data_IF_240736263069
#
_entry.id   IF_240736263069
#
_cell.length_a   1.000
_cell.length_b   1.000
_cell.length_c   1.000
_cell.angle_alpha   90.00
_cell.angle_beta   90.00
_cell.angle_gamma   90.00
#
_symmetry.space_group_name_H-M   'P 1'
#
loop_
_entity.id
_entity.type
_entity.pdbx_description
1 polymer ?
#
# COMPACT_ATOMS: atom_id res chain seq x y z
N UNK A 1 21.97 36.77 -22.26
CA UNK A 1 19.92 37.36 -21.97
C UNK A 1 19.72 36.17 -22.66
N UNK A 2 19.39 34.85 -23.04
CA UNK A 2 18.18 34.48 -22.42
C UNK A 2 18.11 33.45 -22.10
N UNK A 3 17.38 33.04 -20.41
CA UNK A 3 17.40 32.29 -19.73
C UNK A 3 15.58 31.95 -20.28
N UNK A 4 15.43 31.01 -21.05
CA UNK A 4 14.17 30.32 -21.47
C UNK A 4 13.54 29.66 -20.20
N UNK A 5 12.45 30.60 -19.23
CA UNK A 5 11.65 29.62 -18.57
C UNK A 5 10.99 28.30 -19.04
N UNK A 6 11.11 27.23 -18.80
CA UNK A 6 10.36 26.84 -19.54
C UNK A 6 8.78 26.52 -17.90
N UNK A 7 8.33 27.30 -18.94
CA UNK A 7 6.61 27.31 -18.37
C UNK A 7 5.95 26.09 -18.57
N UNK A 8 5.98 25.18 -17.04
CA UNK A 8 4.77 24.26 -16.76
C UNK A 8 3.55 24.76 -16.90
N UNK A 9 2.56 24.45 -18.40
CA UNK A 9 0.96 24.55 -18.42
C UNK A 9 0.59 23.15 -17.72
N UNK A 10 -0.41 23.35 -16.97
CA UNK A 10 -1.36 22.80 -16.41
C UNK A 10 -2.84 23.14 -16.57
N UNK A 11 -3.68 21.98 -17.84
CA UNK A 11 -4.54 22.51 -18.04
C UNK A 11 -5.22 21.45 -17.60
N UNK A 12 -7.08 21.82 -17.23
CA UNK A 12 -7.95 20.72 -16.56
C UNK A 12 -9.04 20.83 -17.01
N UNK A 13 -9.39 19.51 -17.91
CA UNK A 13 -10.55 19.40 -18.66
C UNK A 13 -11.52 18.70 -17.95
N UNK A 14 -12.75 18.61 -17.06
CA UNK A 14 -13.98 18.18 -16.30
C UNK A 14 -15.15 18.23 -17.49
N UNK A 15 -15.57 16.46 -17.89
CA UNK A 15 -16.60 15.65 -18.57
C UNK A 15 -17.32 15.63 -17.05
N UNK A 16 -18.66 15.83 -17.52
CA UNK A 16 -20.05 15.98 -16.84
C UNK A 16 -21.00 14.38 -17.95
N UNK A 17 -20.70 13.11 -17.83
CA UNK A 17 -21.72 12.25 -18.53
C UNK A 17 -23.40 12.48 -18.05
N UNK A 18 -24.35 12.65 -18.98
CA UNK A 18 -25.62 13.48 -18.61
C UNK A 18 -26.42 11.82 -19.19
N UNK A 19 -27.06 11.05 -18.38
CA UNK A 19 -27.61 9.87 -19.18
C UNK A 19 -29.51 10.12 -19.04
N UNK A 20 -29.79 10.12 -20.65
CA UNK A 20 -31.17 10.04 -21.11
C UNK A 20 -31.51 8.83 -20.54
N UNK A 21 -32.98 8.82 -19.77
CA UNK A 21 -33.79 7.83 -19.50
C UNK A 21 -34.54 7.34 -20.54
N UNK A 22 -34.58 6.51 -20.82
CA UNK A 22 -35.84 5.70 -21.57
C UNK A 22 -36.51 4.20 -21.09
N UNK A 23 -37.29 3.72 -21.17
CA UNK A 23 -38.29 3.16 -20.44
C UNK A 23 -37.98 1.75 -20.17
N UNK A 24 -38.50 1.07 -19.26
CA UNK A 24 -38.66 0.15 -18.47
C UNK A 24 -38.80 -1.47 -18.37
N UNK A 25 -38.97 -1.86 -17.44
CA UNK A 25 -38.39 -3.20 -16.45
C UNK A 25 -36.72 -3.49 -16.10
N UNK A 26 -37.18 -3.69 -14.76
CA UNK A 26 -36.39 -3.95 -13.23
C UNK A 26 -35.42 -2.98 -12.91
N UNK A 27 -35.29 -2.64 -11.77
CA UNK A 27 -34.73 -1.83 -11.04
C UNK A 27 -33.04 -2.11 -11.37
N UNK A 28 -32.71 -1.62 -12.49
CA UNK A 28 -31.21 -1.63 -12.87
C UNK A 28 -30.62 -0.23 -11.33
N UNK A 29 -30.16 -0.70 -10.73
CA UNK A 29 -29.29 0.41 -9.84
C UNK A 29 -28.53 1.62 -10.48
N UNK A 30 -28.95 2.54 -10.38
CA UNK A 30 -28.25 3.61 -10.85
C UNK A 30 -26.81 3.68 -11.07
N UNK A 31 -26.11 3.38 -12.28
CA UNK A 31 -24.47 3.46 -12.32
C UNK A 31 -24.42 4.85 -11.71
N UNK A 32 -23.49 4.69 -10.57
CA UNK A 32 -23.40 5.92 -10.31
C UNK A 32 -22.34 6.73 -11.05
N UNK A 33 -22.80 8.15 -11.54
CA UNK A 33 -22.11 8.69 -12.47
C UNK A 33 -20.65 8.92 -12.50
N UNK A 34 -19.79 8.27 -12.89
CA UNK A 34 -18.38 7.81 -12.56
C UNK A 34 -17.99 9.85 -12.98
N UNK A 35 -17.13 10.78 -12.15
CA UNK A 35 -16.67 11.63 -12.97
C UNK A 35 -14.66 11.30 -12.73
N UNK A 36 -14.45 11.70 -14.32
CA UNK A 36 -13.70 11.49 -14.62
C UNK A 36 -12.56 12.77 -15.16
N UNK A 37 -11.72 13.12 -14.04
CA UNK A 37 -10.65 14.17 -14.37
C UNK A 37 -9.51 14.40 -15.23
N UNK A 38 -9.55 14.69 -16.04
CA UNK A 38 -7.81 14.51 -16.86
C UNK A 38 -7.03 15.31 -16.83
N UNK A 39 -5.91 15.46 -16.29
CA UNK A 39 -4.85 16.04 -15.84
C UNK A 39 -3.99 16.04 -17.49
N UNK A 40 -3.63 17.13 -17.86
CA UNK A 40 -2.52 17.31 -18.64
C UNK A 40 -1.09 18.13 -18.14
N UNK A 41 0.21 17.43 -18.48
CA UNK A 41 1.38 17.59 -17.36
C UNK A 41 2.42 18.02 -18.87
N UNK A 42 3.04 19.17 -18.79
CA UNK A 42 3.95 19.06 -19.91
C UNK A 42 5.45 19.27 -19.44
N UNK A 43 6.32 19.25 -19.46
CA UNK A 43 7.64 19.09 -19.55
C UNK A 43 8.18 17.76 -18.25
N UNK A 44 9.42 17.82 -17.70
CA UNK A 44 10.02 17.22 -16.74
C UNK A 44 9.32 16.91 -15.36
N UNK A 45 8.63 16.23 -14.87
CA UNK A 45 7.94 15.88 -13.80
C UNK A 45 8.36 15.16 -12.76
N UNK A 46 8.83 15.27 -11.78
CA UNK A 46 9.41 13.93 -10.58
C UNK A 46 8.11 13.29 -10.28
N UNK A 47 7.99 11.99 -10.29
CA UNK A 47 6.92 10.98 -9.82
C UNK A 47 6.36 11.36 -8.58
N UNK A 48 6.60 11.84 -7.26
CA UNK A 48 6.41 12.52 -6.16
C UNK A 48 5.57 13.53 -6.19
N UNK A 49 6.55 14.42 -6.95
CA UNK A 49 4.97 15.84 -7.40
C UNK A 49 4.00 15.97 -8.34
N UNK A 50 3.85 14.39 -9.11
CA UNK A 50 2.73 13.83 -9.77
C UNK A 50 1.67 13.25 -8.93
N UNK A 51 2.14 12.79 -7.90
CA UNK A 51 1.33 11.53 -6.95
C UNK A 51 0.56 12.60 -6.36
N UNK A 52 1.60 13.88 -5.45
CA UNK A 52 1.05 15.01 -4.89
C UNK A 52 0.29 15.87 -5.72
N UNK A 53 -0.11 16.21 -6.87
CA UNK A 53 -0.67 16.92 -7.73
C UNK A 53 -2.10 15.56 -7.42
N UNK A 54 -1.89 14.40 -7.99
CA UNK A 54 -3.41 13.63 -8.24
C UNK A 54 -3.96 13.71 -7.23
N UNK A 55 -3.19 13.52 -5.83
CA UNK A 55 -4.47 13.25 -5.05
C UNK A 55 -4.82 14.33 -4.13
N UNK A 56 -4.04 15.91 -4.63
CA UNK A 56 -4.68 17.12 -4.19
C UNK A 56 -6.08 16.91 -5.17
N UNK A 57 -5.91 16.43 -6.55
CA UNK A 57 -7.04 16.84 -7.40
C UNK A 57 -8.38 15.67 -7.19
N UNK A 58 -7.95 14.59 -6.69
CA UNK A 58 -8.63 13.53 -6.23
C UNK A 58 -9.82 13.90 -5.23
N UNK A 59 -8.90 14.80 -4.11
CA UNK A 59 -9.56 14.57 -2.85
C UNK A 59 -10.37 16.28 -3.01
N UNK A 60 -9.98 17.19 -3.94
CA UNK A 60 -10.88 18.12 -4.46
C UNK A 60 -12.20 18.06 -5.12
N UNK A 61 -11.98 17.43 -5.94
CA UNK A 61 -13.36 16.80 -6.97
C UNK A 61 -13.95 15.25 -5.98
N UNK A 62 -13.60 15.26 -5.31
CA UNK A 62 -14.28 13.41 -4.65
C UNK A 62 -14.26 12.89 -5.41
N UNK A 63 -13.18 12.60 -6.44
CA UNK A 63 -13.14 11.11 -6.92
C UNK A 63 -11.84 10.43 -6.49
N UNK A 64 -11.86 9.02 -6.93
CA UNK A 64 -10.13 8.00 -6.63
C UNK A 64 -9.41 8.74 -7.52
N UNK A 65 -8.35 8.98 -6.75
CA UNK A 65 -7.46 8.99 -7.36
C UNK A 65 -6.60 8.15 -8.50
N UNK A 66 -7.54 6.79 -8.59
CA UNK A 66 -6.80 6.17 -9.73
C UNK A 66 -8.05 6.46 -10.46
N UNK A 67 -9.08 7.16 -10.53
CA UNK A 67 -9.97 7.19 -11.80
C UNK A 67 -9.39 8.78 -12.62
N UNK A 68 -8.51 9.81 -12.35
CA UNK A 68 -7.72 10.43 -12.71
C UNK A 68 -6.63 10.34 -13.77
N UNK A 69 -6.99 10.46 -15.10
CA UNK A 69 -6.20 10.73 -15.90
C UNK A 69 -4.88 11.24 -16.59
N UNK A 70 -4.20 11.02 -16.57
CA UNK A 70 -2.85 11.88 -16.76
C UNK A 70 -2.45 11.69 -18.28
N UNK A 71 -2.12 12.81 -18.87
CA UNK A 71 -2.25 13.16 -20.35
C UNK A 71 0.12 13.89 -20.43
N UNK A 72 0.56 13.01 -20.70
CA UNK A 72 2.22 14.05 -20.94
C UNK A 72 2.15 14.13 -22.29
N UNK A 73 2.52 15.17 -22.63
CA UNK A 73 3.16 15.44 -23.86
C UNK A 73 4.41 15.60 -24.17
N UNK A 74 5.81 14.71 -23.97
CA UNK A 74 6.58 14.48 -24.41
C UNK A 74 7.37 12.87 -23.64
N UNK A 75 6.99 12.09 -25.08
CA UNK A 75 8.75 10.91 -25.58
C UNK A 75 8.22 10.24 -24.21
N UNK A 76 7.05 10.03 -24.06
CA UNK A 76 7.00 7.80 -23.71
C UNK A 76 5.75 7.54 -23.14
N UNK A 77 4.94 7.58 -24.01
CA UNK A 77 3.91 6.85 -24.13
C UNK A 77 3.54 5.33 -23.56
N UNK A 78 4.46 5.84 -22.35
CA UNK A 78 4.08 4.25 -21.36
C UNK A 78 2.23 4.58 -20.46
N UNK A 79 1.47 4.19 -20.81
CA UNK A 79 -0.20 3.80 -20.59
C UNK A 79 0.24 3.80 -19.26
N UNK A 80 -0.17 4.46 -18.44
CA UNK A 80 -0.08 4.87 -16.57
C UNK A 80 -2.08 4.79 -16.94
N UNK A 81 -2.35 3.44 -16.61
CA UNK A 81 -3.79 3.17 -16.72
C UNK A 81 -4.13 2.03 -16.05
N UNK A 82 -4.67 1.72 -15.78
CA UNK A 82 -5.11 0.31 -13.79
C UNK A 82 -5.61 -0.45 -14.59
N UNK A 83 -4.91 -1.32 -14.23
CA UNK A 83 -5.26 -3.22 -14.21
C UNK A 83 -6.78 -3.41 -13.25
N UNK A 84 -7.90 -3.08 -13.88
CA UNK A 84 -9.32 -4.02 -13.49
C UNK A 84 -8.95 -5.34 -13.92
N UNK A 85 -9.83 -6.44 -12.98
CA UNK A 85 -10.08 -7.32 -12.70
C UNK A 85 -10.44 -8.18 -13.91
N UNK A 86 -10.16 -9.36 -14.64
CA UNK A 86 -10.93 -10.26 -15.45
C UNK A 86 -12.17 -10.43 -15.06
N UNK A 87 -13.14 -10.95 -15.79
CA UNK A 87 -15.17 -10.84 -15.60
C UNK A 87 -14.49 -12.69 -16.01
N UNK A 88 -15.38 -12.94 -14.61
CA UNK A 88 -15.13 -14.52 -14.66
C UNK A 88 -16.84 -14.76 -14.89
N UNK A 89 -17.06 -16.12 -15.69
CA UNK A 89 -18.07 -16.50 -16.15
C UNK A 89 -19.36 -16.73 -14.81
N UNK A 90 -20.62 -16.69 -14.57
CA UNK A 90 -21.47 -16.98 -13.88
C UNK A 90 -21.79 -18.79 -13.29
N UNK A 91 -21.65 -18.89 -12.60
CA UNK A 91 -22.05 -20.13 -12.21
C UNK A 91 -23.70 -20.50 -12.01
N UNK A 92 -24.06 -21.27 -12.05
CA UNK A 92 -25.98 -21.81 -11.93
C UNK A 92 -25.83 -22.08 -10.89
N UNK A 93 -27.12 -21.70 -10.47
CA UNK A 93 -27.93 -21.58 -9.37
C UNK A 93 -28.38 -23.17 -8.38
N UNK A 94 -28.35 -23.26 -7.49
CA UNK A 94 -28.42 -24.52 -6.90
C UNK A 94 -29.55 -24.88 -6.63
N UNK A 95 -29.86 -26.07 -7.08
CA UNK A 95 -31.29 -27.11 -7.01
C UNK A 95 -31.32 -27.71 -5.28
N UNK A 96 -32.53 -27.98 -4.61
CA UNK A 96 -32.79 -27.95 -3.36
C UNK A 96 -32.30 -29.46 -3.43
N UNK A 97 -30.94 -29.93 -1.95
CA UNK A 97 -30.67 -30.50 -1.46
C UNK A 97 -32.14 -31.30 -0.19
N UNK A 98 -32.35 -32.62 -0.34
CA UNK A 98 -33.20 -33.27 0.72
C UNK A 98 -32.62 -34.00 1.99
N UNK A 99 -33.54 -33.60 2.68
CA UNK A 99 -33.73 -33.55 3.98
C UNK A 99 -32.53 -34.41 4.88
N UNK A 100 -31.30 -33.75 6.08
CA UNK A 100 -30.65 -34.04 7.23
C UNK A 100 -30.01 -35.37 7.27
N UNK A 101 -29.16 -35.71 7.30
CA UNK A 101 -28.20 -36.69 8.19
C UNK A 101 -27.78 -36.15 9.81
N UNK A 102 -28.18 -36.65 10.79
CA UNK A 102 -27.45 -35.91 12.02
C UNK A 102 -26.64 -35.85 12.52
N UNK A 103 -26.57 -34.00 13.26
CA UNK A 103 -25.44 -33.39 13.55
C UNK A 103 -24.52 -34.19 13.90
N UNK A 104 -23.40 -33.78 12.93
CA UNK A 104 -21.66 -34.20 13.69
C UNK A 104 -21.35 -32.95 14.90
N UNK A 105 -20.47 -33.60 15.91
CA UNK A 105 -19.99 -32.63 16.64
C UNK A 105 -19.26 -31.13 15.73
N UNK A 106 -19.51 -30.16 16.50
CA UNK A 106 -18.80 -29.04 15.66
C UNK A 106 -17.33 -29.01 15.41
N UNK A 107 -16.73 -28.50 14.99
CA UNK A 107 -15.07 -28.95 15.10
C UNK A 107 -14.72 -27.28 16.06
N UNK A 108 -13.85 -27.95 16.81
CA UNK A 108 -13.63 -27.34 18.14
C UNK A 108 -12.71 -25.81 17.02
N UNK A 109 -12.90 -25.04 18.19
CA UNK A 109 -12.04 -23.58 17.26
C UNK A 109 -10.46 -24.13 17.20
N UNK A 110 -10.01 -24.09 16.01
CA UNK A 110 -7.95 -24.45 16.38
C UNK A 110 -7.52 -23.15 17.19
N UNK A 111 -7.13 -23.86 18.14
CA UNK A 111 -6.32 -22.44 18.93
C UNK A 111 -5.30 -21.91 17.99
N UNK A 112 -5.69 -20.19 17.81
CA UNK A 112 -4.76 -19.32 17.40
C UNK A 112 -2.99 -19.96 17.82
N UNK A 113 -2.32 -20.21 16.84
CA UNK A 113 -0.69 -20.16 17.26
C UNK A 113 -0.33 -19.53 18.63
N UNK A 114 0.10 -20.24 19.61
CA UNK A 114 0.47 -19.64 20.87
C UNK A 114 1.87 -18.79 20.55
N UNK A 115 2.07 -17.30 20.44
CA UNK A 115 3.55 -16.82 20.50
C UNK A 115 4.24 -17.52 20.15
N UNK A 116 4.96 -17.43 19.02
CA UNK A 116 6.64 -18.11 19.14
C UNK A 116 7.22 -17.61 19.84
N UNK A 117 8.40 -17.97 20.60
CA UNK A 117 9.23 -17.36 21.70
C UNK A 117 10.35 -16.56 20.74
N UNK A 118 9.78 -15.34 20.50
CA UNK A 118 10.41 -14.78 19.92
C UNK A 118 9.98 -13.12 19.88
N UNK A 119 8.65 -13.11 20.21
CA UNK A 119 7.74 -11.83 19.92
C UNK A 119 8.12 -10.75 21.35
N UNK A 120 9.20 -11.29 22.31
CA UNK A 120 9.80 -10.32 23.50
C UNK A 120 10.14 -8.87 22.96
N UNK A 121 9.24 -7.98 22.60
CA UNK A 121 9.80 -7.16 22.48
C UNK A 121 9.68 -5.71 21.63
N UNK A 122 8.20 -6.52 20.94
CA UNK A 122 7.49 -4.74 19.87
C UNK A 122 6.59 -4.63 20.60
N UNK A 123 6.36 -3.30 20.58
CA UNK A 123 4.63 -2.55 20.33
C UNK A 123 3.93 -2.86 20.29
N UNK A 124 2.45 -2.76 20.68
CA UNK A 124 1.13 -3.00 20.24
C UNK A 124 1.11 -2.86 18.63
N UNK A 125 1.45 -1.17 18.16
CA UNK A 125 1.72 -1.07 16.77
C UNK A 125 2.55 -2.08 16.15
N UNK A 126 3.49 -2.61 16.69
CA UNK A 126 4.46 -3.03 15.63
C UNK A 126 4.06 -4.41 15.57
N UNK A 127 3.03 -4.96 16.28
CA UNK A 127 2.89 -6.34 16.40
C UNK A 127 1.61 -6.49 15.83
N UNK A 128 0.85 -5.42 16.05
CA UNK A 128 -0.67 -5.84 14.90
C UNK A 128 -0.13 -5.46 13.71
N UNK A 129 0.66 -4.87 13.05
CA UNK A 129 1.50 -4.61 11.75
C UNK A 129 2.00 -5.86 11.37
N UNK A 130 2.89 -6.44 12.30
CA UNK A 130 3.23 -7.94 11.88
C UNK A 130 2.33 -9.11 11.90
N UNK A 131 1.18 -9.12 13.01
CA UNK A 131 -0.07 -10.36 12.67
C UNK A 131 -0.67 -9.30 10.74
N UNK A 132 -1.13 -8.21 10.78
CA UNK A 132 -1.81 -7.60 9.37
C UNK A 132 -0.53 -8.32 8.29
N UNK A 133 1.10 -8.33 8.12
CA UNK A 133 1.22 -9.10 7.53
C UNK A 133 1.61 -10.22 7.19
N UNK A 134 1.72 -11.03 8.44
CA UNK A 134 1.59 -11.97 8.44
C UNK A 134 0.27 -12.70 8.10
N UNK A 135 -1.13 -12.50 8.50
CA UNK A 135 -2.12 -12.60 8.17
C UNK A 135 -2.35 -12.59 6.65
N UNK A 136 -1.80 -12.02 5.90
CA UNK A 136 -1.75 -11.45 4.18
C UNK A 136 -0.27 -12.70 3.82
N UNK A 137 0.53 -12.87 4.04
CA UNK A 137 1.38 -13.93 3.53
C UNK A 137 0.47 -15.31 3.55
N UNK A 138 0.11 -15.63 4.96
CA UNK A 138 -0.17 -16.71 5.35
C UNK A 138 -1.54 -17.06 4.56
N UNK A 139 -2.36 -16.35 4.21
CA UNK A 139 -3.78 -16.31 3.38
C UNK A 139 -3.37 -16.52 2.09
N UNK A 140 -2.29 -16.49 1.29
CA UNK A 140 -1.53 -16.90 -0.13
C UNK A 140 -0.84 -18.19 0.08
N UNK A 141 -0.53 -18.94 1.15
CA UNK A 141 -0.10 -19.87 1.08
C UNK A 141 1.82 -19.55 1.34
N UNK A 142 2.16 -18.48 1.77
CA UNK A 142 3.64 -17.78 2.17
C UNK A 142 3.94 -18.14 3.70
N UNK A 143 5.15 -18.53 3.63
CA UNK A 143 5.60 -18.59 4.85
C UNK A 143 5.53 -17.26 6.35
N UNK A 144 4.85 -16.86 6.96
CA UNK A 144 4.89 -16.10 8.13
C UNK A 144 6.40 -15.78 8.21
N UNK A 145 7.00 -14.36 8.30
CA UNK A 145 7.86 -13.36 9.15
C UNK A 145 8.31 -13.59 10.16
N UNK A 146 9.30 -13.67 10.70
CA UNK A 146 9.81 -14.06 11.89
C UNK A 146 10.07 -12.48 12.45
N UNK A 147 9.59 -11.93 13.54
CA UNK A 147 9.97 -10.44 14.10
C UNK A 147 11.99 -10.57 14.86
N UNK A 148 12.40 -10.26 14.02
CA UNK A 148 13.92 -9.93 14.38
C UNK A 148 14.15 -8.56 15.01
N UNK A 149 14.63 -8.78 16.25
CA UNK A 149 15.06 -7.65 17.40
C UNK A 149 15.83 -6.50 16.79
N UNK A 150 17.10 -6.97 16.24
CA UNK A 150 17.59 -6.05 15.63
C UNK A 150 17.34 -5.36 14.64
N UNK A 151 16.64 -5.87 13.23
CA UNK A 151 15.92 -5.48 12.37
C UNK A 151 14.61 -4.04 12.98
N UNK A 152 14.21 -4.66 14.35
CA UNK A 152 13.31 -3.94 14.72
C UNK A 152 13.95 -2.35 15.31
N UNK A 153 15.54 -2.46 16.03
CA UNK A 153 15.87 -1.41 16.32
C UNK A 153 16.36 -0.67 14.61
N UNK A 154 17.05 -1.17 13.72
CA UNK A 154 17.15 -0.26 13.00
C UNK A 154 15.96 0.52 12.32
N UNK A 155 14.76 -0.34 12.60
CA UNK A 155 13.72 0.38 11.78
C UNK A 155 12.96 1.07 12.58
N UNK A 156 13.02 1.20 14.20
CA UNK A 156 12.68 2.26 15.18
C UNK A 156 13.54 3.68 14.45
N UNK A 157 14.87 3.35 14.76
CA UNK A 157 15.98 4.17 14.28
C UNK A 157 15.29 5.43 13.09
N UNK A 158 15.18 4.34 11.99
CA UNK A 158 14.70 5.33 10.67
C UNK A 158 13.96 5.83 11.01
N UNK A 159 12.56 5.36 11.68
CA UNK A 159 11.46 5.86 12.04
C UNK A 159 11.52 7.71 12.50
N UNK A 160 12.00 7.26 13.76
CA UNK A 160 12.88 8.02 14.12
C UNK A 160 13.00 9.58 13.65
N UNK A 161 14.59 9.29 13.03
CA UNK A 161 14.91 10.10 11.93
C UNK A 161 14.45 10.85 11.18
N UNK A 162 13.37 10.03 10.55
CA UNK A 162 12.30 10.28 9.67
C UNK A 162 11.61 11.99 10.24
N UNK A 163 10.96 11.50 11.90
CA UNK A 163 10.52 12.19 12.30
C UNK A 163 11.12 13.69 12.86
N UNK A 164 12.39 12.77 13.46
CA UNK A 164 13.37 14.29 14.13
C UNK A 164 14.44 15.53 12.86
N UNK A 165 14.41 14.59 11.58
CA UNK A 165 15.10 15.67 10.44
C UNK A 165 13.59 15.99 9.28
N UNK A 166 12.34 15.72 9.91
CA UNK A 166 11.64 16.37 8.99
C UNK A 166 11.33 15.62 7.38
N UNK A 167 11.68 14.52 7.17
CA UNK A 167 11.67 13.93 6.23
C UNK A 167 11.18 12.68 5.89
N UNK A 168 10.43 12.19 4.31
CA UNK A 168 9.92 10.97 4.15
C UNK A 168 10.70 9.97 2.70
N UNK A 169 11.87 9.36 3.08
CA UNK A 169 12.72 8.85 2.23
C UNK A 169 13.20 7.60 2.60
N UNK A 170 13.25 6.78 1.81
CA UNK A 170 14.62 5.36 1.70
C UNK A 170 15.97 5.74 2.58
N UNK A 171 16.43 6.90 1.68
CA UNK A 171 18.23 6.94 2.32
C UNK A 171 17.87 8.13 3.22
N UNK A 172 17.89 7.93 4.21
CA UNK A 172 18.64 8.22 6.23
C UNK A 172 19.69 9.59 5.75
N UNK A 173 19.64 11.19 5.92
CA UNK A 173 20.57 12.18 5.91
C UNK A 173 21.13 11.84 7.05
N UNK A 174 20.74 11.08 7.93
CA UNK A 174 21.53 10.77 8.73
C UNK A 174 22.58 9.18 8.95
N UNK A 175 22.19 8.60 8.17
CA UNK A 175 22.67 7.00 8.93
C UNK A 175 22.83 6.59 7.20
N UNK A 176 22.49 7.04 6.07
CA UNK A 176 22.75 6.52 5.14
C UNK A 176 21.62 5.77 4.29
N UNK A 177 21.57 4.78 3.57
CA UNK A 177 20.62 3.83 3.45
C UNK A 177 20.70 2.98 4.26
N UNK A 178 19.02 2.11 3.88
CA UNK A 178 18.59 0.97 5.00
C UNK A 178 19.66 -0.14 5.02
N UNK A 179 20.65 -0.64 3.62
CA UNK A 179 22.01 -1.45 4.03
C UNK A 179 22.67 -0.65 4.75
N UNK A 180 23.38 0.67 4.92
CA UNK A 180 24.37 1.07 5.55
C UNK A 180 23.55 1.09 7.31
N UNK A 181 22.50 1.42 7.67
CA UNK A 181 21.75 0.78 8.83
C UNK A 181 22.00 -0.48 9.36
N UNK A 182 21.73 -1.21 8.49
CA UNK A 182 21.89 -2.67 9.00
C UNK A 182 22.82 -2.88 9.26
N UNK A 183 24.29 -2.58 8.18
CA UNK A 183 25.42 -3.34 8.65
C UNK A 183 26.04 -2.46 9.67
N UNK A 184 25.90 -1.23 9.77
CA UNK A 184 26.06 -0.53 11.13
C UNK A 184 25.71 -1.23 12.43
N UNK A 185 24.64 -2.15 12.75
CA UNK A 185 23.99 -2.65 13.78
C UNK A 185 24.65 -4.24 13.79
N UNK A 186 25.31 -4.56 12.56
CA UNK A 186 26.06 -5.80 12.59
C UNK A 186 24.89 -6.96 12.00
N UNK A 187 24.02 -6.30 11.61
CA UNK A 187 23.09 -7.24 10.55
C UNK A 187 23.54 -8.11 9.17
N UNK A 188 23.57 -9.49 9.13
CA UNK A 188 24.46 -10.14 7.91
C UNK A 188 22.69 -10.59 7.14
N UNK A 189 22.94 -10.37 5.58
CA UNK A 189 21.87 -11.01 5.13
C UNK A 189 22.40 -10.92 3.78
N UNK A 190 22.01 -11.81 2.96
CA UNK A 190 21.96 -11.74 1.25
C UNK A 190 20.81 -11.48 0.51
N UNK A 191 19.46 -11.45 1.44
CA UNK A 191 18.50 -10.59 0.61
C UNK A 191 17.77 -9.65 1.63
N UNK A 192 17.52 -8.23 1.05
CA UNK A 192 17.26 -7.28 1.86
C UNK A 192 16.03 -6.23 1.23
N UNK A 193 15.39 -5.53 2.01
CA UNK A 193 14.16 -4.54 1.35
C UNK A 193 13.69 -3.40 2.26
N UNK A 194 13.12 -2.94 1.99
CA UNK A 194 12.96 -1.32 3.01
C UNK A 194 11.50 -1.77 2.60
N UNK A 195 10.07 -1.24 3.62
CA UNK A 195 8.84 -0.41 2.97
C UNK A 195 8.56 0.46 4.33
N UNK A 196 8.32 1.68 3.75
CA UNK A 196 8.20 2.77 4.37
C UNK A 196 6.12 3.24 4.55
N UNK A 197 5.94 3.77 5.59
CA UNK A 197 4.56 4.53 5.50
C UNK A 197 4.05 5.49 6.53
N UNK A 198 3.61 6.73 5.83
CA UNK A 198 2.75 7.38 6.63
C UNK A 198 1.85 7.25 7.27
N UNK A 199 0.87 7.06 8.59
CA UNK A 199 -0.43 6.86 8.25
C UNK A 199 -1.01 7.21 9.81
N UNK A 200 -2.03 7.23 10.28
CA UNK A 200 -2.81 7.70 11.52
C UNK A 200 -3.05 6.46 12.77
N UNK A 201 -3.03 5.48 11.68
CA UNK A 201 -3.32 3.91 12.29
C UNK A 201 -2.68 2.78 11.44
N UNK A 202 -2.20 1.76 12.38
CA UNK A 202 -1.61 0.61 11.78
C UNK A 202 -2.28 -0.19 10.50
N UNK A 203 -3.81 -0.22 10.50
CA UNK A 203 -4.05 -0.63 9.20
C UNK A 203 -4.23 0.08 8.19
N UNK A 204 -4.52 1.61 8.50
CA UNK A 204 -4.43 2.68 7.29
C UNK A 204 -2.45 2.04 6.59
N UNK A 205 -1.83 2.40 7.43
CA UNK A 205 -0.35 1.45 6.78
C UNK A 205 -0.29 0.77 6.26
N UNK A 206 -0.57 -0.43 6.81
CA UNK A 206 -0.99 -1.76 6.48
C UNK A 206 -1.64 -1.72 5.12
N UNK A 207 -2.90 -1.03 4.58
CA UNK A 207 -3.91 -1.06 3.42
C UNK A 207 -2.76 -0.50 2.74
N UNK A 208 -2.27 1.30 2.97
CA UNK A 208 -1.74 1.76 2.09
C UNK A 208 -0.29 0.86 1.62
N UNK A 209 0.34 0.45 2.17
CA UNK A 209 1.60 -0.34 1.59
C UNK A 209 0.92 -1.85 1.01
N UNK A 210 0.06 -2.63 1.02
CA UNK A 210 -0.57 -3.35 0.74
C UNK A 210 -1.25 -2.45 -1.23
N UNK A 211 -1.91 -1.56 -1.22
CA UNK A 211 -2.25 -0.84 -2.47
C UNK A 211 -1.04 -0.58 -3.34
N UNK A 212 -0.42 -0.48 -2.69
CA UNK A 212 1.51 -0.05 -2.97
C UNK A 212 2.10 -1.25 -4.10
N UNK A 213 2.31 -1.28 -5.06
CA UNK A 213 2.57 -2.49 -5.86
C UNK A 213 4.55 -2.84 -5.58
N UNK A 214 4.95 -1.83 -5.20
CA UNK A 214 6.73 -1.87 -4.67
C UNK A 214 6.60 -2.45 -3.33
N UNK A 215 5.80 -1.75 -2.60
CA UNK A 215 5.91 -2.52 -0.93
C UNK A 215 5.13 -3.75 -0.79
N UNK A 216 3.91 -4.16 -1.00
CA UNK A 216 3.42 -5.14 -1.47
C UNK A 216 4.44 -6.39 -2.20
N UNK A 217 4.99 -5.98 -3.26
CA UNK A 217 6.05 -7.26 -3.59
C UNK A 217 7.26 -7.60 -2.54
N UNK A 218 7.06 -6.56 -1.70
CA UNK A 218 8.50 -6.83 -0.65
C UNK A 218 7.46 -7.72 0.75
N UNK A 219 6.17 -7.27 1.49
CA UNK A 219 5.67 -8.20 1.94
C UNK A 219 5.13 -9.34 1.76
N UNK A 220 5.35 -9.67 0.23
CA UNK A 220 4.77 -11.15 -0.23
C UNK A 220 6.14 -11.73 -0.97
N UNK A 221 7.30 -11.55 -0.80
CA UNK A 221 8.66 -11.50 -1.27
C UNK A 221 8.70 -13.01 -0.64
N UNK A 222 8.83 -14.00 -1.37
CA UNK A 222 9.37 -15.68 -0.36
C UNK A 222 10.61 -15.82 -0.42
N UNK A 223 11.81 -14.91 -0.97
CA UNK A 223 13.24 -14.79 -0.35
C UNK A 223 13.78 -14.61 1.45
N UNK A 224 12.37 -13.28 1.69
CA UNK A 224 12.01 -13.01 2.97
C UNK A 224 11.58 -13.87 3.99
N UNK A 225 12.13 -14.20 4.79
CA UNK A 225 12.12 -14.68 6.38
C UNK A 225 11.55 -13.77 7.59
N UNK A 226 12.66 -12.82 7.56
CA UNK A 226 13.10 -11.97 8.79
C UNK A 226 12.11 -10.67 8.57
N UNK A 227 11.82 -10.16 9.78
CA UNK A 227 11.06 -8.61 9.53
C UNK A 227 11.60 -8.31 10.90
N UNK A 228 11.70 -6.51 10.67
CA UNK A 228 11.99 -5.57 11.52
C UNK A 228 10.89 -4.48 11.27
N UNK A 229 9.48 -4.14 12.65
CA UNK A 229 8.93 -3.79 12.36
C UNK A 229 9.30 -2.35 13.74
N UNK A 230 9.45 -1.27 12.81
CA UNK A 230 9.71 0.33 13.77
C UNK A 230 8.23 0.93 13.70
N UNK A 231 7.74 1.21 14.53
CA UNK A 231 6.52 1.98 14.66
C UNK A 231 7.06 3.33 15.59
N UNK A 232 6.70 4.86 14.97
CA UNK A 232 7.34 5.77 15.84
C UNK A 232 6.01 7.15 15.68
N UNK A 233 5.36 7.27 16.81
CA UNK A 233 4.34 8.48 16.85
C UNK A 233 4.64 9.59 16.65
N UNK A 234 4.30 10.87 16.01
CA UNK A 234 4.60 11.61 15.37
C UNK A 234 5.21 12.23 13.65
N UNK A 235 5.19 13.22 13.49
CA UNK A 235 5.67 13.79 12.02
C UNK A 235 4.18 14.47 11.78
N UNK A 236 4.22 14.61 10.32
CA UNK A 236 2.94 14.96 9.22
C UNK A 236 1.93 14.05 9.36
N UNK A 237 1.77 12.82 9.48
CA UNK A 237 1.03 11.75 9.02
C UNK A 237 0.69 10.89 10.69
N UNK A 238 0.83 11.76 11.98
CA UNK A 238 0.53 11.39 13.20
C UNK A 238 1.38 9.73 13.33
N UNK A 239 1.98 9.07 12.67
CA UNK A 239 2.80 7.49 12.83
C UNK A 239 3.72 7.65 11.45
N UNK A 240 4.83 7.18 11.76
CA UNK A 240 5.58 6.73 10.96
C UNK A 240 5.77 5.27 10.99
N UNK A 241 5.91 4.33 10.24
CA UNK A 241 6.30 3.10 9.86
C UNK A 241 7.20 2.93 8.93
N UNK A 242 7.91 1.58 9.47
CA UNK A 242 9.14 1.36 8.44
C UNK A 242 8.92 -0.64 8.71
N UNK A 243 9.33 -1.29 7.96
CA UNK A 243 9.65 -2.89 7.78
C UNK A 243 10.85 -2.81 7.26
N UNK A 244 11.93 -3.85 7.45
CA UNK A 244 13.29 -3.72 7.27
C UNK A 244 12.90 -5.34 6.89
N UNK A 245 13.58 -5.89 5.73
CA UNK A 245 13.01 -7.42 5.81
C UNK A 245 14.53 -7.95 5.01
N UNK A 246 14.70 -9.05 5.73
CA UNK A 246 15.74 -10.09 5.06
C UNK A 246 15.74 -11.38 4.97
N UNK A 247 16.34 -11.96 4.67
CA UNK A 247 16.13 -13.31 4.46
C UNK A 247 16.94 -14.43 5.73
#
# INVERSE_FOLDING_TARGET
MIKTGKHLVLSLLVMFAVAMLAFAAAPVEPAAASTKVTLSVSGNVTPDYLNKIVNQIAAKYGVNPDDVIIKNAGGTTGNYCPSTPSQAKPAPAPTPNPVDPKPAPAPTPTPTPAPSPGQAGLTADEQEMLDLVNQERTSRGLAALVADPDLVRVARLKAQDMIDNGYFSHTSPTYGSPFDMMKAEGIKYGYAGENLAGASSVESAHQNLMNSSGHRANILNTNFKKVGIGVVNGGPYGKMFVQEFTD
#
